data_IF_084412682752
#
_entry.id   IF_084412682752
#
_cell.length_a   1.000
_cell.length_b   1.000
_cell.length_c   1.000
_cell.angle_alpha   90.00
_cell.angle_beta   90.00
_cell.angle_gamma   90.00
#
_symmetry.space_group_name_H-M   'P 1'
#
loop_
_entity.id
_entity.type
_entity.pdbx_description
1 polymer ?
#
# COMPACT_ATOMS: atom_id res chain seq x y z
N UNK A 1 -5.86 13.05 -3.89
CA UNK A 1 -6.90 13.89 -3.72
C UNK A 1 -5.75 14.99 -4.48
N UNK A 2 -6.79 15.99 -5.24
CA UNK A 2 -6.56 17.26 -6.04
C UNK A 2 -5.61 16.44 -7.68
N UNK A 3 -6.01 15.06 -8.25
CA UNK A 3 -5.39 14.41 -9.08
C UNK A 3 -6.51 14.04 -10.47
N UNK A 4 -6.37 14.59 -11.54
CA UNK A 4 -7.42 14.13 -12.87
C UNK A 4 -6.83 14.08 -14.07
N UNK A 5 -7.64 13.30 -14.55
CA UNK A 5 -7.45 12.78 -15.71
C UNK A 5 -7.49 13.56 -17.03
N UNK A 6 -7.17 14.10 -17.75
CA UNK A 6 -6.98 15.24 -18.51
C UNK A 6 -6.97 14.29 -20.13
N UNK A 7 -8.33 14.00 -20.67
CA UNK A 7 -8.77 13.50 -22.12
C UNK A 7 -8.78 14.42 -23.05
N UNK A 8 -9.20 15.44 -22.88
CA UNK A 8 -9.43 16.70 -23.79
C UNK A 8 -8.29 17.94 -23.70
N UNK A 9 -8.53 19.01 -24.30
CA UNK A 9 -8.34 20.19 -24.10
C UNK A 9 -9.40 21.04 -23.09
N UNK A 10 -10.45 20.79 -22.89
CA UNK A 10 -11.20 21.64 -22.67
C UNK A 10 -11.74 20.52 -20.63
N UNK A 11 -10.93 19.29 -20.81
CA UNK A 11 -10.13 19.22 -19.13
C UNK A 11 -9.14 19.97 -18.45
N UNK A 12 -8.70 20.42 -19.24
CA UNK A 12 -7.32 21.12 -18.51
C UNK A 12 -7.83 21.99 -17.49
N UNK A 13 -8.66 23.01 -17.68
CA UNK A 13 -9.14 23.85 -16.71
C UNK A 13 -9.32 23.72 -15.33
N UNK A 14 -10.60 22.53 -15.18
CA UNK A 14 -11.03 22.03 -14.68
C UNK A 14 -9.79 21.39 -13.61
N UNK A 15 -9.23 20.36 -14.32
CA UNK A 15 -7.97 19.53 -13.52
C UNK A 15 -7.04 20.34 -12.93
N UNK A 16 -6.84 21.40 -13.54
CA UNK A 16 -6.34 22.63 -12.97
C UNK A 16 -7.17 23.23 -11.85
N UNK A 17 -8.19 23.51 -11.77
CA UNK A 17 -8.53 23.84 -10.52
C UNK A 17 -9.02 23.23 -9.25
N UNK A 18 -9.14 21.48 -9.82
CA UNK A 18 -8.97 20.64 -8.98
C UNK A 18 -7.63 20.40 -8.27
N UNK A 19 -6.57 20.30 -8.84
CA UNK A 19 -5.26 20.19 -8.58
C UNK A 19 -4.89 21.46 -7.42
N UNK A 20 -5.69 22.82 -7.32
CA UNK A 20 -5.19 23.64 -6.65
C UNK A 20 -5.91 23.32 -5.24
N UNK A 21 -6.98 23.42 -5.82
CA UNK A 21 -8.40 23.04 -4.26
C UNK A 21 -8.25 21.73 -3.59
N UNK A 22 -7.80 20.52 -4.32
CA UNK A 22 -8.50 19.12 -3.58
C UNK A 22 -7.48 18.47 -2.93
N UNK A 23 -6.03 19.25 -2.87
CA UNK A 23 -5.07 18.09 -2.90
C UNK A 23 -4.97 19.43 -1.10
N UNK A 24 -4.48 18.18 -0.57
CA UNK A 24 -4.05 18.14 0.97
C UNK A 24 -2.62 19.35 1.16
N UNK A 25 -1.74 19.46 -0.25
CA UNK A 25 -0.89 20.29 -0.12
C UNK A 25 -0.71 21.79 -0.21
N UNK A 26 -1.94 21.81 -0.86
CA UNK A 26 -2.99 23.52 -1.02
C UNK A 26 -2.49 23.95 -2.21
N UNK A 27 -2.31 25.14 -2.66
CA UNK A 27 -2.08 25.89 -4.50
C UNK A 27 -0.47 25.84 -4.40
N UNK A 28 -0.50 25.26 -5.98
CA UNK A 28 0.93 25.42 -6.15
C UNK A 28 1.60 24.85 -7.66
N UNK A 29 2.35 24.28 -7.15
CA UNK A 29 2.89 23.46 -8.28
C UNK A 29 2.28 21.84 -8.38
N UNK A 30 2.00 21.94 -9.81
CA UNK A 30 1.37 20.86 -10.13
C UNK A 30 2.64 20.14 -11.36
N UNK A 31 2.55 18.65 -11.60
CA UNK A 31 2.73 17.72 -12.20
C UNK A 31 1.95 17.59 -13.01
N UNK A 32 2.58 17.29 -14.39
CA UNK A 32 1.73 16.62 -15.73
C UNK A 32 2.30 15.80 -16.19
N UNK A 33 1.86 13.99 -15.93
CA UNK A 33 2.23 13.03 -16.00
C UNK A 33 1.15 12.79 -17.50
N UNK A 34 2.25 11.52 -18.74
CA UNK A 34 1.77 10.77 -19.54
C UNK A 34 0.99 9.65 -18.83
N UNK A 35 -0.11 9.47 -19.18
CA UNK A 35 -0.97 8.22 -19.20
C UNK A 35 0.09 6.70 -19.30
N UNK A 36 0.02 6.11 -18.22
CA UNK A 36 0.61 5.26 -17.84
C UNK A 36 -0.01 3.77 -18.54
N UNK A 37 0.20 2.74 -19.69
CA UNK A 37 -0.47 1.28 -19.41
C UNK A 37 0.40 0.55 -18.86
N UNK A 38 0.19 -0.38 -17.72
CA UNK A 38 0.81 -1.44 -17.40
C UNK A 38 -0.35 -2.77 -16.84
N UNK A 39 0.64 -4.00 -16.62
CA UNK A 39 -0.82 -5.31 -16.34
C UNK A 39 -0.90 -5.21 -15.13
N UNK A 40 0.14 -4.54 -14.17
CA UNK A 40 -0.71 -5.06 -12.62
C UNK A 40 0.26 -3.72 -11.90
N UNK A 41 -0.03 -2.84 -10.78
CA UNK A 41 0.80 -2.05 -9.55
C UNK A 41 0.89 -3.20 -8.67
N UNK A 42 2.90 -2.67 -8.23
CA UNK A 42 3.18 -3.22 -6.95
C UNK A 42 3.27 -2.15 -5.80
N UNK A 43 3.52 -2.09 -4.37
CA UNK A 43 4.65 -1.47 -3.80
C UNK A 43 5.46 -2.22 -3.26
N UNK A 44 6.84 -2.25 -3.32
CA UNK A 44 7.78 -2.52 -3.06
C UNK A 44 8.33 -2.05 -1.65
N UNK A 45 8.09 -2.68 -0.48
CA UNK A 45 8.50 -1.99 1.12
C UNK A 45 9.63 -2.25 1.14
N UNK A 46 10.70 -0.58 0.86
CA UNK A 46 12.00 -0.87 0.65
C UNK A 46 12.34 0.05 2.68
N UNK A 47 13.38 -1.03 3.10
CA UNK A 47 13.94 -0.40 4.48
C UNK A 47 14.95 -0.13 4.40
N UNK A 48 15.53 1.70 4.62
CA UNK A 48 16.86 2.00 4.74
C UNK A 48 16.92 1.78 6.65
N UNK A 49 18.17 0.82 6.58
CA UNK A 49 18.73 1.19 8.36
C UNK A 49 20.25 1.34 8.18
N UNK A 50 20.66 1.10 9.32
CA UNK A 50 22.51 1.51 9.76
C UNK A 50 22.97 0.35 9.27
N UNK A 51 22.66 -1.17 8.63
CA UNK A 51 23.03 -1.97 8.01
C UNK A 51 23.19 -2.40 6.60
N UNK A 52 22.15 -1.25 5.89
CA UNK A 52 22.12 -1.46 4.42
C UNK A 52 20.68 -0.84 4.10
N UNK A 53 20.22 -1.78 3.20
CA UNK A 53 18.85 -1.90 2.61
C UNK A 53 18.86 -3.17 2.45
N UNK A 54 16.86 -3.05 2.75
CA UNK A 54 16.14 -4.49 2.63
C UNK A 54 15.14 -4.10 2.16
N UNK A 55 14.98 -4.96 0.95
CA UNK A 55 13.98 -4.94 0.41
C UNK A 55 12.96 -6.25 0.83
N UNK A 56 11.21 -5.85 0.97
CA UNK A 56 10.21 -6.96 1.47
C UNK A 56 10.13 -7.77 0.19
N UNK A 57 9.49 -8.71 0.10
CA UNK A 57 8.41 -9.51 -1.01
C UNK A 57 7.58 -8.86 -1.65
N UNK A 58 7.50 -8.20 -2.96
CA UNK A 58 6.38 -7.57 -3.63
C UNK A 58 5.18 -7.62 -3.26
N UNK A 59 4.40 -6.55 -3.01
CA UNK A 59 2.73 -6.01 -2.59
C UNK A 59 2.31 -6.05 -4.13
N UNK A 60 1.56 -6.93 -4.70
CA UNK A 60 0.34 -6.38 -5.09
C UNK A 60 -1.00 -5.60 -4.78
N UNK A 61 -1.54 -4.70 -5.26
CA UNK A 61 -2.75 -4.20 -4.86
C UNK A 61 -3.82 -3.53 -5.83
N UNK A 62 -5.12 -3.59 -5.22
CA UNK A 62 -5.98 -3.05 -5.93
C UNK A 62 -7.14 -1.87 -5.42
N UNK A 63 -6.47 -0.96 -6.13
CA UNK A 63 -7.04 0.10 -5.53
C UNK A 63 -8.48 0.87 -6.55
N UNK A 64 -9.62 1.05 -5.98
CA UNK A 64 -11.08 1.81 -6.95
C UNK A 64 -10.81 3.38 -6.84
N UNK A 65 -10.56 4.23 -7.69
CA UNK A 65 -10.52 5.65 -7.95
C UNK A 65 -9.37 6.28 -7.04
N UNK A 66 -8.23 5.79 -6.80
CA UNK A 66 -7.32 5.90 -5.78
C UNK A 66 -7.41 5.68 -4.91
N UNK A 67 -8.32 4.73 -3.80
CA UNK A 67 -8.38 4.12 -2.87
C UNK A 67 -8.25 3.20 -2.48
N UNK A 68 -7.21 2.52 -1.53
CA UNK A 68 -7.04 1.10 -1.42
C UNK A 68 -8.25 0.49 -0.75
N UNK A 69 -8.67 -0.64 -1.74
CA UNK A 69 -9.21 -2.15 -1.27
C UNK A 69 -8.51 -3.30 -0.89
N UNK A 70 -7.68 -3.94 -1.55
CA UNK A 70 -7.16 -5.23 -1.15
C UNK A 70 -5.27 -5.00 -1.72
N UNK A 71 -4.77 -5.79 -0.74
CA UNK A 71 -3.32 -5.93 -1.04
C UNK A 71 -2.93 -7.70 -0.86
N UNK A 72 -2.10 -7.96 -1.33
CA UNK A 72 -1.53 -9.13 -1.27
C UNK A 72 0.40 -9.12 -1.49
N UNK A 73 0.39 -10.61 -1.05
CA UNK A 73 2.02 -10.77 -0.39
C UNK A 73 2.05 -11.94 -0.75
N UNK A 74 2.96 -13.18 -1.78
CA UNK A 74 3.74 -11.91 -3.24
C UNK A 74 3.01 -11.33 -3.87
N UNK A 75 3.47 -10.80 -4.43
CA UNK A 75 3.28 -9.87 -6.14
C UNK A 75 4.18 -11.20 -6.78
N UNK A 76 3.44 -12.21 -7.86
CA UNK A 76 4.43 -12.86 -8.88
C UNK A 76 4.88 -11.55 -9.77
N UNK A 77 6.34 -11.67 -9.91
CA UNK A 77 7.02 -11.17 -10.85
C UNK A 77 8.17 -12.00 -11.67
N UNK A 78 8.76 -11.67 -12.63
CA UNK A 78 9.70 -11.82 -13.69
C UNK A 78 11.28 -11.58 -12.50
N UNK A 79 12.10 -12.46 -12.81
CA UNK A 79 13.36 -12.33 -12.03
C UNK A 79 13.69 -10.41 -12.84
N UNK A 80 13.76 -10.64 -14.17
CA UNK A 80 14.22 -8.89 -14.64
C UNK A 80 13.13 -7.76 -14.06
N UNK A 81 11.68 -8.14 -14.03
CA UNK A 81 10.93 -6.86 -13.36
C UNK A 81 11.75 -6.81 -12.21
N UNK A 82 11.85 -7.78 -11.40
CA UNK A 82 11.83 -7.80 -9.40
C UNK A 82 13.39 -6.79 -9.67
N UNK A 83 14.05 -7.66 -10.43
CA UNK A 83 15.57 -6.61 -9.99
C UNK A 83 15.76 -5.01 -10.70
N UNK A 84 14.85 -4.58 -11.61
CA UNK A 84 14.64 -3.64 -11.97
C UNK A 84 13.59 -2.76 -10.68
N UNK A 85 12.68 -3.09 -10.40
CA UNK A 85 11.76 -2.99 -9.05
C UNK A 85 12.78 -2.59 -7.87
N UNK A 86 13.56 -3.31 -7.43
CA UNK A 86 15.18 -3.10 -6.27
C UNK A 86 15.51 -1.91 -6.59
N UNK A 87 16.29 -1.91 -8.08
CA UNK A 87 17.35 -0.93 -8.64
C UNK A 87 16.39 0.53 -8.15
N UNK A 88 15.19 0.67 -8.72
CA UNK A 88 14.13 1.88 -9.07
C UNK A 88 14.37 2.49 -7.62
N UNK A 89 13.78 1.78 -6.58
CA UNK A 89 13.67 1.70 -5.05
C UNK A 89 14.61 2.04 -4.19
N UNK A 90 15.69 0.98 -4.73
CA UNK A 90 17.26 2.03 -3.93
C UNK A 90 17.43 3.32 -4.54
N UNK A 91 17.67 3.80 -5.41
CA UNK A 91 17.65 4.88 -5.99
C UNK A 91 17.25 5.91 -5.23
N UNK A 92 15.47 5.69 -5.56
CA UNK A 92 14.73 6.23 -5.16
C UNK A 92 15.22 6.91 -3.72
N UNK A 93 15.00 6.16 -2.54
CA UNK A 93 15.48 5.80 -1.71
C UNK A 93 16.83 6.30 -0.84
N UNK A 94 17.35 6.00 -1.66
CA UNK A 94 19.14 6.67 -1.71
C UNK A 94 19.11 8.19 -1.86
N UNK A 95 17.88 9.13 -2.78
CA UNK A 95 18.17 10.04 -3.19
C UNK A 95 17.58 10.81 -2.18
N UNK A 96 16.24 10.33 -1.63
CA UNK A 96 15.61 10.80 0.14
C UNK A 96 16.62 11.04 0.86
N UNK A 97 17.09 9.76 1.38
CA UNK A 97 18.13 9.88 2.70
C UNK A 97 17.30 9.08 3.70
N UNK A 98 17.92 9.06 5.08
CA UNK A 98 17.51 9.00 6.18
C UNK A 98 17.12 7.81 6.44
N UNK A 99 16.68 7.05 7.56
CA UNK A 99 16.35 5.63 7.88
C UNK A 99 14.82 5.48 8.53
N UNK A 100 14.42 4.18 7.48
CA UNK A 100 12.96 3.63 7.84
C UNK A 100 12.33 3.23 6.65
N UNK A 101 11.28 2.93 6.80
CA UNK A 101 10.52 1.95 5.93
C UNK A 101 9.52 3.02 4.63
N UNK A 102 9.94 2.52 3.56
CA UNK A 102 9.49 3.63 2.19
C UNK A 102 8.55 2.64 1.24
N UNK A 103 7.46 3.01 1.08
CA UNK A 103 6.80 2.56 0.64
C UNK A 103 6.63 2.59 -1.11
N UNK A 104 7.47 1.94 -2.22
CA UNK A 104 7.88 3.04 -3.85
C UNK A 104 6.95 1.90 -4.08
N UNK A 105 5.96 2.30 -4.92
CA UNK A 105 4.72 2.30 -5.89
C UNK A 105 5.59 2.00 -7.20
N UNK A 106 5.28 1.45 -7.83
CA UNK A 106 5.50 0.65 -9.03
C UNK A 106 4.20 0.54 -10.20
N UNK A 107 4.59 1.03 -11.60
CA UNK A 107 3.70 0.32 -12.94
C UNK A 107 4.60 -0.68 -13.02
N UNK A 108 3.87 -2.40 -13.61
CA UNK A 108 4.86 -3.18 -14.36
C UNK A 108 3.90 -3.18 -15.60
N UNK A 109 4.95 -3.63 -16.61
CA UNK A 109 4.15 -3.73 -18.03
C UNK A 109 5.22 -4.80 -18.43
N UNK A 110 4.90 -6.40 -18.40
CA UNK A 110 5.81 -7.24 -18.88
C UNK A 110 6.67 -7.44 -17.85
N UNK A 111 8.27 -6.90 -18.19
CA UNK A 111 9.40 -7.45 -17.68
C UNK A 111 9.89 -5.31 -17.26
N UNK A 112 9.13 -4.74 -17.93
CA UNK A 112 9.23 -3.19 -17.57
C UNK A 112 8.58 -2.66 -16.29
N UNK A 113 9.05 -1.90 -15.96
CA UNK A 113 9.06 -0.96 -14.55
C UNK A 113 9.19 0.29 -14.39
N UNK A 114 7.91 1.21 -14.05
CA UNK A 114 8.02 2.44 -13.68
C UNK A 114 7.70 2.82 -12.46
N UNK A 115 8.71 4.03 -12.18
CA UNK A 115 7.98 4.53 -10.55
C UNK A 115 7.11 5.12 -10.76
N UNK A 116 5.77 4.85 -9.76
CA UNK A 116 4.98 6.21 -9.70
C UNK A 116 5.32 7.32 -8.48
N UNK A 117 5.24 6.52 -7.05
CA UNK A 117 5.23 7.00 -6.23
C UNK A 117 6.14 6.70 -4.97
N UNK A 118 6.76 7.29 -4.03
CA UNK A 118 7.18 7.19 -2.75
C UNK A 118 6.71 7.35 -1.44
N UNK A 119 6.17 6.54 -0.98
CA UNK A 119 5.50 7.01 0.49
C UNK A 119 6.64 7.19 1.97
N UNK A 120 7.45 7.85 1.94
CA UNK A 120 8.71 7.77 3.22
C UNK A 120 7.94 7.50 4.75
N UNK A 121 7.28 6.73 4.63
CA UNK A 121 6.32 5.98 5.76
C UNK A 121 5.71 4.05 5.82
N UNK A 122 5.26 3.80 6.99
CA UNK A 122 4.64 2.36 6.27
C UNK A 122 3.37 2.85 5.70
N UNK A 123 3.09 2.11 4.81
CA UNK A 123 1.91 2.10 3.79
C UNK A 123 0.54 1.54 4.13
N UNK A 124 -0.27 1.84 3.43
CA UNK A 124 -1.76 1.29 3.10
C UNK A 124 -1.67 -0.01 2.93
N UNK A 125 -0.93 -0.80 1.84
CA UNK A 125 -0.23 -2.19 0.97
C UNK A 125 -0.10 -2.45 1.85
N UNK A 126 0.98 -2.46 2.79
CA UNK A 126 1.85 -2.94 3.78
C UNK A 126 0.96 -3.63 4.97
N UNK A 127 -0.10 -3.27 5.05
CA UNK A 127 -0.84 -3.78 6.42
C UNK A 127 -0.80 -5.59 6.24
N UNK A 128 -0.98 -5.97 5.00
CA UNK A 128 -0.27 -7.85 4.68
C UNK A 128 0.73 -7.97 5.47
N UNK A 129 1.53 -7.23 5.94
CA UNK A 129 2.59 -7.94 6.22
C UNK A 129 2.67 -7.79 8.03
N UNK A 130 1.32 -7.62 8.77
CA UNK A 130 1.04 -7.99 9.69
C UNK A 130 0.82 -9.96 9.89
N UNK A 131 0.72 -9.91 9.26
CA UNK A 131 0.42 -11.68 8.79
C UNK A 131 1.02 -12.27 8.03
N UNK A 132 2.02 -11.82 7.16
CA UNK A 132 2.63 -12.30 5.94
C UNK A 132 4.03 -12.82 6.54
N UNK A 133 4.57 -11.62 7.50
CA UNK A 133 5.94 -12.16 7.95
C UNK A 133 5.88 -12.27 9.04
N UNK A 134 7.66 -12.13 9.95
CA UNK A 134 7.37 -12.25 11.29
C UNK A 134 7.71 -10.89 11.45
N UNK A 135 8.06 -9.67 11.01
CA UNK A 135 8.66 -8.36 11.33
C UNK A 135 7.59 -7.40 10.26
N UNK A 136 6.59 -7.14 11.14
CA UNK A 136 5.66 -6.46 10.22
C UNK A 136 6.20 -4.91 9.48
N UNK A 137 5.64 -4.03 8.90
CA UNK A 137 6.20 -2.69 8.23
C UNK A 137 6.35 -1.91 9.37
N UNK A 138 5.50 -1.81 10.02
CA UNK A 138 5.61 -1.04 11.80
C UNK A 138 6.88 -1.35 12.42
N UNK A 139 7.13 -2.61 12.54
CA UNK A 139 8.09 -2.98 13.49
C UNK A 139 9.46 -2.91 12.78
N UNK A 140 9.73 -3.06 11.29
CA UNK A 140 10.77 -2.79 10.68
C UNK A 140 11.17 -1.09 10.54
N UNK A 141 9.55 -0.17 10.58
CA UNK A 141 10.15 0.94 10.83
C UNK A 141 10.26 1.23 11.88
N UNK A 142 9.91 0.88 12.88
CA UNK A 142 10.36 1.51 14.40
C UNK A 142 12.07 0.80 14.46
N UNK A 143 12.28 -0.17 14.15
CA UNK A 143 13.63 -0.74 14.20
C UNK A 143 14.73 0.52 13.19
N UNK A 144 14.08 0.57 11.75
CA UNK A 144 15.05 1.35 11.03
C UNK A 144 15.53 2.66 11.96
N UNK A 145 14.64 3.33 12.29
CA UNK A 145 14.59 5.08 12.56
C UNK A 145 15.29 4.57 14.18
N UNK A 146 14.89 3.62 15.08
CA UNK A 146 15.88 3.50 16.53
C UNK A 146 17.60 3.07 16.20
N UNK A 147 17.93 2.59 14.73
CA UNK A 147 18.86 2.39 14.53
C UNK A 147 19.15 0.67 15.10
N UNK A 148 17.97 0.15 15.47
CA UNK A 148 18.21 -1.37 15.87
C UNK A 148 18.46 -2.45 14.47
N UNK A 149 18.76 -3.26 15.04
CA UNK A 149 19.41 -4.83 13.96
C UNK A 149 17.71 -4.97 13.11
N UNK A 150 18.37 -5.09 12.10
CA UNK A 150 17.20 -5.63 11.17
C UNK A 150 17.97 -7.02 10.19
N UNK A 151 17.52 -7.99 11.17
CA UNK A 151 17.66 -9.71 10.36
C UNK A 151 16.68 -9.92 9.29
N UNK A 152 17.07 -11.03 8.67
CA UNK A 152 16.22 -11.69 7.41
C UNK A 152 14.91 -11.53 7.99
N UNK A 153 14.14 -11.10 7.27
CA UNK A 153 12.70 -11.05 7.55
C UNK A 153 12.44 -12.44 7.52
N UNK A 154 11.44 -13.20 8.25
CA UNK A 154 11.00 -14.36 7.67
C UNK A 154 9.60 -14.51 7.02
N UNK A 155 9.48 -14.77 6.18
CA UNK A 155 8.32 -14.98 5.08
C UNK A 155 6.87 -16.04 5.08
N UNK A 156 6.17 -16.05 5.81
CA UNK A 156 4.93 -17.16 6.04
C UNK A 156 4.81 -17.90 5.29
N UNK A 157 4.21 -17.26 4.07
CA UNK A 157 3.39 -17.47 3.05
C UNK A 157 2.34 -16.47 2.46
N UNK A 158 1.43 -16.78 1.37
CA UNK A 158 0.83 -16.21 0.38
C UNK A 158 -0.37 -15.60 1.58
N UNK A 159 -1.01 -14.51 1.55
CA UNK A 159 -1.15 -13.57 2.23
C UNK A 159 -2.50 -12.20 1.89
N UNK A 160 -3.23 -12.04 2.38
CA UNK A 160 -3.85 -10.89 1.66
C UNK A 160 -4.45 -9.51 3.06
N UNK A 161 -4.81 -8.71 2.90
CA UNK A 161 -5.55 -7.65 3.15
C UNK A 161 -6.82 -6.69 2.67
N UNK A 162 -7.68 -6.29 3.15
CA UNK A 162 -9.35 -5.50 2.88
C UNK A 162 -9.14 -4.93 3.75
N UNK A 163 -9.27 -3.61 2.77
CA UNK A 163 -10.08 -2.31 3.87
C UNK A 163 -11.29 -2.82 4.77
N UNK A 164 -11.23 -2.10 5.80
CA UNK A 164 -12.88 -2.07 5.90
C UNK A 164 -13.26 -0.82 5.74
N UNK A 165 -14.02 -0.55 5.26
CA UNK A 165 -14.50 1.26 4.53
C UNK A 165 -15.88 1.18 5.12
N UNK A 166 -16.22 2.33 5.81
CA UNK A 166 -17.41 2.94 6.44
C UNK A 166 -17.36 4.08 5.96
N UNK A 167 -18.86 4.42 5.28
CA UNK A 167 -19.39 5.22 4.63
C UNK A 167 -20.75 5.90 5.27
N UNK A 168 -20.69 7.19 5.29
CA UNK A 168 -21.78 7.85 5.76
C UNK A 168 -21.09 9.24 7.03
N UNK A 169 -22.11 9.66 7.99
CA UNK A 169 -22.01 10.81 9.08
C UNK A 169 -22.18 9.92 10.50
N UNK A 170 -21.36 9.85 11.22
CA UNK A 170 -21.88 8.86 12.44
C UNK A 170 -20.76 9.68 13.58
N UNK A 171 -20.72 9.88 14.68
CA UNK A 171 -20.06 9.89 15.66
C UNK A 171 -19.45 8.76 16.48
N UNK A 172 -20.47 7.47 16.14
CA UNK A 172 -20.30 6.57 17.09
C UNK A 172 -19.72 5.26 15.67
N UNK A 173 -19.21 4.31 15.49
CA UNK A 173 -19.59 3.28 14.54
C UNK A 173 -19.35 2.22 15.68
N UNK A 174 -20.26 1.00 14.75
CA UNK A 174 -20.66 0.01 15.81
C UNK A 174 -20.02 -1.21 14.77
N UNK A 175 -19.75 -2.38 14.74
CA UNK A 175 -18.67 -3.90 14.26
C UNK A 175 -19.27 -4.49 14.23
N UNK A 176 -20.41 -5.34 13.45
CA UNK A 176 -21.18 -6.36 14.09
C UNK A 176 -20.69 -7.41 12.79
N UNK A 177 -20.65 -8.98 13.21
CA UNK A 177 -20.66 -10.15 12.14
C UNK A 177 -18.74 -10.23 12.80
N UNK A 178 -18.22 -9.51 13.60
CA UNK A 178 -16.48 -10.20 13.71
C UNK A 178 -16.28 -11.48 14.67
N UNK A 179 -17.10 -12.05 15.45
CA UNK A 179 -17.05 -13.49 15.69
C UNK A 179 -17.12 -14.18 14.47
N UNK A 180 -17.78 -14.24 13.09
CA UNK A 180 -18.25 -14.79 12.24
C UNK A 180 -16.62 -14.81 11.21
N UNK A 181 -15.51 -13.52 11.35
CA UNK A 181 -14.63 -13.41 10.36
C UNK A 181 -13.31 -13.69 11.21
N UNK A 182 -13.68 -13.86 12.80
CA UNK A 182 -12.72 -14.33 13.50
C UNK A 182 -12.86 -15.81 13.83
N UNK A 183 -14.13 -16.85 13.48
CA UNK A 183 -13.99 -18.04 13.55
C UNK A 183 -13.50 -18.54 12.23
N UNK A 184 -13.04 -18.10 11.33
CA UNK A 184 -12.38 -18.78 10.52
C UNK A 184 -10.77 -18.72 10.53
N UNK A 185 -10.33 -19.92 9.86
CA UNK A 185 -8.74 -20.11 10.07
C UNK A 185 -8.01 -18.85 9.38
N UNK A 186 -7.06 -18.53 9.66
CA UNK A 186 -6.09 -17.50 9.25
C UNK A 186 -7.00 -16.37 9.15
N UNK A 187 -7.75 -15.89 9.63
CA UNK A 187 -7.75 -14.78 9.94
C UNK A 187 -8.29 -13.56 10.97
N UNK A 188 -7.46 -12.34 10.91
CA UNK A 188 -7.22 -11.83 11.67
C UNK A 188 -7.56 -10.22 11.31
N UNK A 189 -8.41 -9.39 12.11
CA UNK A 189 -9.11 -7.84 12.02
C UNK A 189 -8.42 -7.04 13.21
N UNK A 190 -8.24 -5.71 12.51
CA UNK A 190 -7.57 -4.70 12.85
C UNK A 190 -8.10 -3.96 12.90
N UNK A 191 -9.26 -3.15 13.90
CA UNK A 191 -9.71 -1.61 14.26
C UNK A 191 -8.82 -0.79 14.35
N UNK A 192 -9.27 0.61 13.33
CA UNK A 192 -8.11 1.61 13.68
C UNK A 192 -8.74 2.62 15.00
N UNK A 193 -9.59 2.44 15.79
CA UNK A 193 -9.63 2.95 16.63
C UNK A 193 -10.64 4.63 16.40
N UNK A 194 -11.08 5.11 15.73
CA UNK A 194 -11.32 6.11 14.74
C UNK A 194 -12.77 6.67 15.65
N UNK A 195 -12.58 8.13 15.99
CA UNK A 195 -13.99 8.86 16.97
C UNK A 195 -15.02 8.49 15.81
N UNK A 196 -14.90 9.48 14.88
CA UNK A 196 -16.16 9.52 13.73
C UNK A 196 -15.82 9.24 12.25
N UNK A 197 -16.73 8.99 11.85
CA UNK A 197 -16.75 9.15 10.25
C UNK A 197 -17.82 10.37 9.82
N UNK A 198 -17.01 11.03 8.92
CA UNK A 198 -17.48 11.85 7.70
C UNK A 198 -17.23 11.38 6.44
N UNK A 199 -18.60 11.38 5.35
CA UNK A 199 -18.23 11.15 4.02
C UNK A 199 -17.64 9.18 3.97
N UNK A 200 -16.01 9.02 3.23
CA UNK A 200 -15.89 7.78 3.38
C UNK A 200 -14.58 7.89 4.11
N UNK A 201 -14.18 6.69 4.85
CA UNK A 201 -13.00 6.17 5.81
C UNK A 201 -12.62 5.07 6.06
N UNK A 202 -11.95 4.59 6.00
CA UNK A 202 -10.80 3.39 6.59
C UNK A 202 -10.75 3.52 7.88
N UNK A 203 -11.75 2.01 8.59
CA UNK A 203 -11.99 1.96 10.20
C UNK A 203 -11.19 0.79 10.51
N UNK A 204 -10.81 -0.06 9.76
CA UNK A 204 -9.68 -1.20 9.82
C UNK A 204 -9.40 -1.96 8.92
N UNK A 205 -8.84 -3.33 9.25
CA UNK A 205 -8.38 -3.73 8.12
C UNK A 205 -8.64 -5.57 8.44
N UNK A 206 -9.11 -6.15 7.14
CA UNK A 206 -9.25 -7.93 7.29
C UNK A 206 -7.85 -7.87 6.99
N UNK A 207 -6.94 -9.45 7.59
CA UNK A 207 -5.66 -10.10 7.02
C UNK A 207 -6.28 -11.66 7.23
N UNK A 208 -6.08 -12.02 5.84
CA UNK A 208 -5.72 -13.56 5.68
C UNK A 208 -4.50 -13.93 5.22
N UNK A 209 -5.10 -15.48 5.78
CA UNK A 209 -3.74 -16.33 4.88
C UNK A 209 -4.54 -17.69 4.17
N UNK A 210 -4.01 -17.81 2.98
CA UNK A 210 -3.66 -19.57 2.59
C UNK A 210 -2.99 -19.78 1.80
N UNK A 211 -3.50 -20.85 1.24
CA UNK A 211 -2.62 -21.87 0.07
C UNK A 211 -1.36 -20.78 -0.69
N UNK A 212 -2.65 -19.73 -1.65
CA UNK A 212 -1.94 -19.03 -2.55
C UNK A 212 -2.78 -17.18 -2.22
N UNK A 213 -2.35 -16.58 -3.25
CA UNK A 213 -2.35 -15.13 -2.74
C UNK A 213 -4.23 -14.93 -3.73
N UNK A 214 -4.51 -15.49 -4.22
CA UNK A 214 -6.14 -15.60 -4.98
C UNK A 214 -7.26 -15.82 -3.88
N UNK A 215 -6.44 -17.31 -2.88
CA UNK A 215 -7.38 -17.59 -1.96
C UNK A 215 -7.04 -17.05 -0.88
N UNK A 216 -6.40 -15.95 -0.67
CA UNK A 216 -6.17 -15.33 0.39
C UNK A 216 -6.83 -14.04 0.55
N UNK A 217 -7.08 -13.40 -0.69
CA UNK A 217 -7.58 -12.15 -1.04
C UNK A 217 -9.33 -12.36 -1.03
N UNK A 218 -9.90 -13.65 -1.53
CA UNK A 218 -11.18 -14.16 -1.69
C UNK A 218 -11.39 -14.19 0.04
N UNK A 219 -10.85 -15.36 0.79
CA UNK A 219 -11.27 -15.19 2.24
C UNK A 219 -11.04 -14.03 2.98
N UNK A 220 -10.13 -13.09 2.90
CA UNK A 220 -10.30 -11.32 3.44
C UNK A 220 -11.17 -10.62 2.96
N UNK A 221 -12.13 -10.93 1.68
CA UNK A 221 -13.00 -10.10 1.18
C UNK A 221 -14.28 -10.83 2.10
N UNK A 222 -14.33 -12.18 2.01
CA UNK A 222 -15.50 -12.77 3.04
C UNK A 222 -15.68 -12.72 4.14
N UNK A 223 -14.62 -12.24 4.77
CA UNK A 223 -14.47 -12.07 6.35
C UNK A 223 -15.01 -10.34 6.54
#
# INVERSE_FOLDING_TARGET
HGQSPVKSEADIEPAWIESQMGGRAGAGRVIVEGFVHFDYEITLLTVRHAGGTTFLQPIGHHQVDGDYRESWQPQAMSETALAQAEDIAKKVTDALGGYGIFGVEMFVEGDHVIFSEVSPRPHDTGMVTMISQDLSEFALHARAVLGLPIPEVRFFGASASKAIVVEGDATEVVFSGVEKALAMPGVQVRFFGKPEVHGHRRYGVVLATDENTEKAVAKAIEA
#
